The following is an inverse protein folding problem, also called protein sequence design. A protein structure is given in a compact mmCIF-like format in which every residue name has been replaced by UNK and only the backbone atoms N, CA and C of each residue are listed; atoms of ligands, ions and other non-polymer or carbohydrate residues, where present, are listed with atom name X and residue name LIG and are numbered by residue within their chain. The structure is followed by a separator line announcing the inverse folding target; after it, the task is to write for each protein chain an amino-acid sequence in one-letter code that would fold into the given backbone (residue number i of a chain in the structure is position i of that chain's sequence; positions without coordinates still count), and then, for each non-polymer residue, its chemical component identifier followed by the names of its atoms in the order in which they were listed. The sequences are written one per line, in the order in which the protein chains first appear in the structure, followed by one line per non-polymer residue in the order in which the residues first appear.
data_IF_150648444067
#
_entry.id   IF_150648444067
#
_cell.length_a   1.000
_cell.length_b   1.000
_cell.length_c   1.000
_cell.angle_alpha   90.00
_cell.angle_beta   90.00
_cell.angle_gamma   90.00
#
_symmetry.space_group_name_H-M   'P 1'
#
loop_
_entity.id
_entity.type
_entity.pdbx_description
1 polymer ?
#
# COMPACT_ATOMS: atom_id res chain seq x y z
N UNK A 1 -11.81 8.89 -10.73
CA UNK A 1 -11.93 8.67 -9.80
C UNK A 1 -11.97 6.97 -9.15
N UNK A 2 -11.44 6.85 -8.20
CA UNK A 2 -11.34 5.44 -8.32
C UNK A 2 -12.21 4.50 -8.01
N UNK A 3 -12.44 3.88 -8.94
CA UNK A 3 -13.64 2.49 -8.72
C UNK A 3 -14.25 1.75 -7.55
N UNK A 4 -12.88 1.38 -6.67
CA UNK A 4 -13.13 0.55 -5.64
C UNK A 4 -13.42 1.67 -4.27
N UNK A 5 -13.25 2.96 -4.82
CA UNK A 5 -13.17 3.80 -2.82
C UNK A 5 -14.58 3.91 -2.44
N UNK A 6 -15.70 2.73 -3.18
CA UNK A 6 -16.94 2.93 -2.53
C UNK A 6 -17.06 1.54 -2.36
N UNK A 7 -16.85 0.50 -2.75
CA UNK A 7 -17.10 -0.71 -2.68
C UNK A 7 -16.42 -1.24 -1.88
N UNK A 8 -17.49 -2.16 -1.31
CA UNK A 8 -17.14 -3.54 0.49
C UNK A 8 -15.41 -4.09 -0.13
N UNK A 9 -14.61 -3.65 1.12
CA UNK A 9 -13.73 -4.44 1.22
C UNK A 9 -13.97 -5.90 1.05
N UNK A 10 -12.89 -6.87 -0.03
CA UNK A 10 -12.78 -8.19 0.14
C UNK A 10 -10.85 -8.41 0.11
N UNK A 11 -11.19 -9.55 0.41
CA UNK A 11 -9.81 -10.32 0.85
C UNK A 11 -9.43 -10.24 -0.39
N UNK A 12 -7.66 -9.93 -0.66
CA UNK A 12 -7.51 -10.32 -1.36
C UNK A 12 -5.70 -10.22 -1.46
N UNK A 13 -5.14 -10.87 -2.43
CA UNK A 13 -3.56 -10.38 -2.55
C UNK A 13 -3.32 -10.25 -4.00
N UNK A 14 -2.21 -9.09 -4.28
CA UNK A 14 -1.01 -9.46 -5.34
C UNK A 14 0.02 -10.57 -5.54
N UNK A 15 -0.07 -11.79 -6.07
CA UNK A 15 1.44 -12.65 -5.88
C UNK A 15 2.52 -12.21 -7.09
N UNK A 16 1.89 -11.52 -8.27
CA UNK A 16 2.72 -10.98 -9.35
C UNK A 16 2.07 -10.02 -9.81
N UNK A 17 2.89 -8.95 -9.46
CA UNK A 17 2.95 -7.32 -10.13
C UNK A 17 4.05 -7.48 -11.70
N UNK A 18 3.82 -7.37 -12.74
CA UNK A 18 5.09 -7.43 -13.43
C UNK A 18 4.51 -5.89 -14.48
N UNK A 19 5.37 -5.16 -14.67
CA UNK A 19 4.96 -3.79 -15.51
C UNK A 19 6.52 -4.03 -16.83
N UNK A 20 6.07 -4.47 -17.78
CA UNK A 20 6.83 -4.46 -18.95
C UNK A 20 6.02 -3.02 -20.48
N UNK A 21 7.63 -2.68 -20.75
CA UNK A 21 7.09 -0.88 -21.56
C UNK A 21 5.28 -1.30 -22.32
N UNK A 22 5.30 -2.38 -22.61
CA UNK A 22 3.75 -2.56 -23.30
C UNK A 22 3.29 -3.81 -23.39
N UNK A 23 2.90 -4.09 -22.08
CA UNK A 23 2.47 -5.31 -21.66
C UNK A 23 2.37 -5.04 -19.79
N UNK A 24 1.25 -5.63 -19.45
CA UNK A 24 1.28 -5.66 -18.00
C UNK A 24 0.77 -7.09 -17.12
N UNK A 25 1.03 -7.86 -16.08
CA UNK A 25 0.57 -8.96 -15.75
C UNK A 25 0.38 -8.54 -14.47
N UNK A 26 -0.67 -8.63 -14.00
CA UNK A 26 -1.20 -8.91 -12.68
C UNK A 26 -1.89 -10.04 -12.01
N UNK A 27 -1.53 -10.89 -11.29
CA UNK A 27 -1.99 -11.90 -10.66
C UNK A 27 -1.93 -12.30 -9.21
N UNK A 28 -3.56 -13.18 -8.65
CA UNK A 28 -3.25 -12.89 -7.13
C UNK A 28 -4.72 -13.89 -6.74
N UNK A 29 -5.35 -13.91 -5.75
CA UNK A 29 -6.63 -14.17 -5.21
C UNK A 29 -7.54 -13.24 -5.22
N UNK A 30 -8.64 -13.22 -4.93
CA UNK A 30 -9.67 -12.58 -4.21
C UNK A 30 -10.88 -13.09 -3.77
N UNK A 31 -11.17 -12.96 -2.56
CA UNK A 31 -12.52 -13.46 -1.65
C UNK A 31 -13.25 -12.68 -1.32
N UNK A 32 -14.86 -12.71 -1.48
CA UNK A 32 -15.55 -12.60 -0.13
C UNK A 32 -16.18 -13.54 0.70
N UNK A 33 -15.83 -13.20 1.90
CA UNK A 33 -16.44 -14.42 3.00
C UNK A 33 -17.53 -15.17 3.09
N UNK A 34 -18.89 -14.53 2.54
CA UNK A 34 -19.74 -15.82 2.27
C UNK A 34 -20.36 -16.13 0.85
N UNK A 35 -19.72 -15.39 -0.26
CA UNK A 35 -20.54 -15.38 -1.50
C UNK A 35 -19.21 -16.00 -2.37
N UNK A 36 -19.22 -16.65 -3.88
CA UNK A 36 -18.20 -16.93 -4.85
C UNK A 36 -18.63 -15.39 -5.20
N UNK A 37 -16.91 -15.86 -6.10
CA UNK A 37 -17.02 -14.63 -6.86
C UNK A 37 -17.07 -15.03 -8.71
N UNK A 38 -17.69 -14.65 -9.39
CA UNK A 38 -17.84 -15.01 -10.90
C UNK A 38 -17.21 -14.69 -11.62
N UNK A 39 -16.03 -13.17 -11.82
CA UNK A 39 -15.20 -12.63 -12.49
C UNK A 39 -14.73 -11.38 -11.79
N UNK A 40 -13.46 -11.05 -12.62
CA UNK A 40 -12.85 -10.35 -11.47
C UNK A 40 -12.88 -9.15 -13.02
N UNK A 41 -12.64 -7.86 -12.53
CA UNK A 41 -12.14 -6.70 -14.01
C UNK A 41 -10.80 -6.39 -12.59
N UNK A 42 -9.94 -6.00 -13.32
CA UNK A 42 -8.27 -5.54 -12.62
C UNK A 42 -8.31 -4.36 -13.60
N UNK A 43 -8.22 -2.91 -12.59
CA UNK A 43 -7.12 -1.63 -13.20
C UNK A 43 -6.04 -1.46 -12.62
N UNK A 44 -4.79 -0.94 -13.16
CA UNK A 44 -3.65 -0.57 -12.60
C UNK A 44 -4.06 1.27 -12.83
N UNK A 45 -3.64 1.65 -11.92
CA UNK A 45 -3.70 3.67 -12.01
C UNK A 45 -5.51 3.93 -12.54
N UNK A 46 -6.28 3.19 -12.18
CA UNK A 46 -7.45 3.74 -12.68
C UNK A 46 -7.71 3.19 -13.91
N UNK A 47 -6.58 2.56 -15.02
CA UNK A 47 -6.60 2.24 -16.60
C UNK A 47 -7.17 0.84 -16.35
N UNK A 48 -8.30 0.03 -16.50
CA UNK A 48 -8.89 -0.69 -16.87
C UNK A 48 -8.24 -1.56 -17.80
N UNK A 49 -7.26 -3.13 -17.33
CA UNK A 49 -6.78 -4.00 -17.93
C UNK A 49 -8.12 -5.37 -18.57
N UNK A 50 -9.47 -5.10 -18.15
CA UNK A 50 -10.22 -5.88 -18.77
C UNK A 50 -11.07 -6.59 -17.65
N UNK A 51 -11.49 -7.62 -18.62
CA UNK A 51 -12.55 -8.80 -17.09
C UNK A 51 -11.65 -9.87 -17.49
N UNK A 52 -11.68 -10.76 -16.71
CA UNK A 52 -10.92 -12.40 -16.62
C UNK A 52 -11.69 -13.12 -15.63
N UNK A 53 -11.74 -14.25 -15.97
CA UNK A 53 -12.36 -15.28 -15.51
C UNK A 53 -11.59 -16.16 -14.00
N UNK A 54 -12.20 -16.71 -13.18
CA UNK A 54 -11.05 -17.09 -11.67
C UNK A 54 -11.00 -18.64 -11.79
N UNK A 55 -9.89 -18.65 -11.56
CA UNK A 55 -9.48 -19.94 -11.69
C UNK A 55 -8.80 -20.80 -9.98
N UNK A 56 -8.85 -22.22 -10.23
CA UNK A 56 -8.30 -22.73 -9.07
C UNK A 56 -7.12 -22.20 -8.04
N UNK A 57 -7.42 -22.38 -6.89
CA UNK A 57 -6.35 -21.89 -5.96
C UNK A 57 -6.24 -23.02 -4.41
N UNK A 58 -6.09 -24.27 -4.67
CA UNK A 58 -6.42 -24.97 -3.42
C UNK A 58 -4.83 -24.41 -2.53
N UNK A 59 -4.21 -23.41 -2.78
CA UNK A 59 -3.25 -23.58 -1.43
C UNK A 59 -4.20 -21.59 -0.66
N UNK A 60 -4.85 -21.29 -1.55
CA UNK A 60 -6.14 -20.34 -0.90
C UNK A 60 -6.88 -20.81 0.10
N UNK A 61 -7.51 -22.03 -0.83
CA UNK A 61 -8.61 -22.89 0.22
C UNK A 61 -8.01 -23.34 1.64
N UNK A 62 -6.61 -23.92 1.28
CA UNK A 62 -6.17 -24.57 2.37
C UNK A 62 -5.95 -23.33 3.83
N UNK A 63 -5.38 -22.47 3.23
CA UNK A 63 -4.95 -21.41 3.74
C UNK A 63 -6.16 -20.15 4.97
N UNK A 64 -7.23 -20.72 3.85
CA UNK A 64 -8.89 -20.04 4.20
C UNK A 64 -9.63 -20.70 4.70
N UNK A 65 -9.65 -21.81 5.52
CA UNK A 65 -10.66 -23.27 5.46
C UNK A 65 -11.77 -22.74 6.27
N UNK A 66 -12.27 -21.95 6.70
CA UNK A 66 -13.76 -21.25 7.05
C UNK A 66 -14.40 -21.02 5.86
N UNK A 67 -13.77 -20.84 4.32
CA UNK A 67 -14.44 -20.15 3.12
C UNK A 67 -14.51 -21.16 2.27
N UNK A 68 -15.65 -21.90 2.01
CA UNK A 68 -16.12 -22.64 1.06
C UNK A 68 -15.80 -22.72 -0.22
N UNK A 69 -15.99 -21.46 -0.69
CA UNK A 69 -15.57 -20.97 -2.09
C UNK A 69 -14.01 -20.67 -2.37
N UNK A 70 -13.55 -20.78 -1.95
CA UNK A 70 -12.02 -20.02 -1.45
C UNK A 70 -10.96 -20.50 -2.45
N UNK A 71 -11.06 -21.65 -2.88
CA UNK A 71 -10.53 -22.51 -3.77
C UNK A 71 -10.65 -21.86 -5.51
N UNK A 72 -12.19 -21.64 -5.46
CA UNK A 72 -12.37 -20.20 -6.80
C UNK A 72 -11.96 -19.06 -6.55
N UNK A 73 -10.86 -18.75 -6.40
CA UNK A 73 -10.41 -17.02 -5.95
C UNK A 73 -9.34 -16.27 -6.32
N UNK A 74 -8.31 -17.46 -7.63
CA UNK A 74 -7.22 -17.06 -8.76
C UNK A 74 -7.95 -16.18 -10.20
N UNK A 75 -7.04 -15.28 -9.65
CA UNK A 75 -6.96 -14.99 -10.59
C UNK A 75 -5.46 -14.62 -12.14
N UNK A 76 -6.00 -14.15 -12.87
CA UNK A 76 -4.37 -13.66 -14.21
C UNK A 76 -4.99 -12.58 -14.95
N UNK A 77 -4.71 -11.52 -14.79
CA UNK A 77 -4.98 -10.31 -15.74
C UNK A 77 -3.55 -10.30 -16.62
N UNK A 78 -4.00 -9.94 -18.07
CA UNK A 78 -2.72 -9.64 -18.86
C UNK A 78 -3.31 -8.62 -19.62
N UNK A 79 -2.60 -7.86 -20.44
CA UNK A 79 -3.11 -6.75 -21.47
C UNK A 79 -2.05 -6.41 -22.25
N UNK A 80 -1.74 -5.76 -23.23
CA UNK A 80 -1.00 -5.17 -23.59
C UNK A 80 -1.02 -3.80 -24.10
N UNK A 81 -0.78 -3.20 -22.65
CA UNK A 81 -1.08 -1.73 -23.13
C UNK A 81 0.30 -0.61 -21.81
N UNK A 82 0.02 0.36 -22.27
CA UNK A 82 0.82 1.26 -21.56
C UNK A 82 0.65 1.33 -20.40
N UNK A 83 1.11 1.69 -19.51
CA UNK A 83 1.07 2.03 -18.28
C UNK A 83 2.09 3.32 -17.99
N UNK A 84 1.51 4.37 -17.09
CA UNK A 84 2.52 5.34 -16.99
C UNK A 84 3.63 5.09 -15.60
N UNK A 85 4.91 5.05 -16.04
CA UNK A 85 5.59 4.76 -15.71
C UNK A 85 5.51 5.71 -14.08
N UNK A 86 5.69 5.32 -12.42
CA UNK A 86 5.56 5.97 -11.47
C UNK A 86 6.22 5.19 -10.07
N UNK A 87 6.11 5.99 -9.56
CA UNK A 87 7.13 5.33 -7.96
C UNK A 87 5.80 4.49 -7.51
N UNK A 88 5.13 4.78 -7.37
CA UNK A 88 3.76 3.87 -6.72
C UNK A 88 2.59 3.55 -8.01
N UNK A 89 1.87 2.00 -7.73
CA UNK A 89 1.08 1.90 -8.62
C UNK A 89 -0.37 1.30 -7.76
N UNK A 90 -1.30 2.20 -8.13
CA UNK A 90 -2.51 1.45 -7.13
C UNK A 90 -2.82 0.41 -8.25
N UNK A 91 -3.29 -0.91 -7.83
CA UNK A 91 -3.90 -2.09 -8.17
C UNK A 91 -5.10 -1.92 -7.59
N UNK A 92 -6.27 -2.48 -8.91
CA UNK A 92 -7.60 -2.25 -8.09
C UNK A 92 -8.04 -3.70 -8.64
N UNK A 93 -8.69 -4.50 -8.03
CA UNK A 93 -9.16 -5.72 -8.18
C UNK A 93 -10.98 -5.27 -7.87
N UNK A 94 -11.96 -5.94 -8.63
CA UNK A 94 -13.06 -5.49 -8.71
C UNK A 94 -13.68 -6.95 -8.53
N UNK A 95 -14.27 -7.75 -7.97
CA UNK A 95 -15.00 -9.22 -7.96
C UNK A 95 -16.69 -8.85 -8.43
N UNK A 96 -16.96 -9.52 -9.21
CA UNK A 96 -18.67 -9.92 -9.05
C UNK A 96 -19.00 -11.02 -8.54
N UNK A 97 -20.39 -10.60 -7.76
CA UNK A 97 -20.74 -11.36 -7.16
C UNK A 97 -22.22 -11.78 -7.78
N UNK A 98 -22.76 -13.08 -8.06
CA UNK A 98 -24.44 -13.09 -8.64
C UNK A 98 -24.21 -12.26 -9.98
N UNK A 99 -25.58 -11.73 -9.68
CA UNK A 99 -26.37 -10.56 -10.79
C UNK A 99 -25.98 -9.49 -11.10
N UNK A 100 -24.97 -8.75 -10.29
CA UNK A 100 -24.56 -7.59 -10.03
C UNK A 100 -23.43 -6.62 -9.16
N UNK A 101 -23.58 -7.62 -7.69
CA UNK A 101 -22.50 -6.74 -6.28
C UNK A 101 -21.38 -6.81 -7.08
N UNK A 102 -20.62 -6.53 -6.43
CA UNK A 102 -19.18 -6.01 -6.37
C UNK A 102 -18.69 -5.29 -5.01
N UNK A 103 -17.61 -5.92 -5.53
CA UNK A 103 -16.21 -6.00 -4.08
C UNK A 103 -15.31 -5.33 -4.67
N UNK A 104 -14.59 -4.78 -3.81
CA UNK A 104 -12.65 -4.55 -4.02
C UNK A 104 -12.11 -4.60 -3.15
N UNK A 105 -10.80 -5.14 -3.90
CA UNK A 105 -9.59 -5.13 -3.09
C UNK A 105 -8.55 -4.33 -4.05
N UNK A 106 -7.78 -3.44 -3.14
CA UNK A 106 -6.96 -2.59 -3.58
C UNK A 106 -5.37 -2.53 -2.91
N UNK A 107 -4.73 -2.80 -3.72
CA UNK A 107 -3.01 -3.05 -3.52
C UNK A 107 -2.26 -2.01 -3.96
N UNK A 108 -1.34 -1.55 -3.19
CA UNK A 108 -0.28 -0.44 -4.05
C UNK A 108 0.79 -1.49 -4.31
N UNK A 109 1.49 -0.71 -5.52
CA UNK A 109 2.54 -1.65 -5.77
C UNK A 109 3.63 -0.35 -6.15
N UNK A 110 5.08 -0.37 -5.57
CA UNK A 110 6.35 -0.14 -5.92
C UNK A 110 6.41 -0.36 -7.49
N UNK A 111 6.54 1.16 -8.24
CA UNK A 111 7.24 1.43 -9.46
C UNK A 111 8.66 -0.05 -9.41
N UNK A 112 9.16 -0.07 -10.77
CA UNK A 112 10.49 -0.67 -10.85
C UNK A 112 11.73 0.40 -10.97
N UNK A 113 11.38 1.91 -11.10
CA UNK A 113 12.40 2.82 -10.78
C UNK A 113 12.10 3.42 -9.73
N UNK A 114 11.12 3.06 -8.44
CA UNK A 114 11.23 3.59 -6.85
C UNK A 114 12.17 2.93 -6.18
N UNK A 115 13.05 3.57 -4.96
CA UNK A 115 14.34 2.93 -4.62
C UNK A 115 14.20 3.52 -3.10
N UNK A 116 12.87 2.42 -2.66
CA UNK A 116 12.72 2.69 -1.28
C UNK A 116 13.76 2.71 -0.36
N UNK A 117 13.59 2.96 1.26
CA UNK A 117 15.16 2.58 1.87
C UNK A 117 14.98 1.62 2.94
N UNK A 118 15.58 0.66 3.03
CA UNK A 118 15.77 -0.61 3.61
C UNK A 118 16.38 -0.31 4.92
N UNK A 119 16.02 -0.42 6.10
CA UNK A 119 16.65 -0.47 7.05
C UNK A 119 17.35 -1.81 7.48
N UNK A 120 18.42 -1.81 8.75
CA UNK A 120 19.33 -3.23 8.65
C UNK A 120 17.94 -4.07 9.68
N UNK A 121 18.09 -5.33 9.50
CA UNK A 121 17.61 -5.77 10.02
C UNK A 121 16.93 -6.17 11.62
N UNK A 122 17.96 -5.47 12.28
CA UNK A 122 17.95 -5.42 13.73
C UNK A 122 16.75 -3.90 13.84
N UNK A 123 16.83 -2.91 13.12
CA UNK A 123 15.82 -1.87 12.88
C UNK A 123 14.74 -2.07 12.29
N UNK A 124 14.48 -3.08 11.40
CA UNK A 124 13.11 -3.96 11.08
C UNK A 124 12.81 -4.52 11.93
N UNK A 125 13.75 -5.39 13.00
CA UNK A 125 12.65 -5.93 13.76
C UNK A 125 11.94 -5.24 15.21
N UNK A 126 12.49 -4.30 15.50
CA UNK A 126 11.79 -3.22 16.36
C UNK A 126 10.93 -2.70 16.34
N UNK A 127 10.88 -2.42 14.74
CA UNK A 127 9.16 -1.83 14.29
C UNK A 127 8.32 -2.66 14.14
N UNK A 128 8.85 -4.12 13.60
CA UNK A 128 7.74 -5.04 12.87
C UNK A 128 7.47 -6.27 13.68
N UNK A 129 8.38 -6.68 14.67
CA UNK A 129 8.81 -7.87 15.57
C UNK A 129 8.98 -9.20 14.30
N UNK A 130 9.61 -8.98 13.46
CA UNK A 130 10.41 -9.81 12.07
C UNK A 130 11.46 -8.98 11.47
N UNK A 131 11.98 -9.58 10.61
CA UNK A 131 13.13 -9.01 10.00
C UNK A 131 12.76 -8.99 8.64
N UNK A 132 11.87 -9.61 7.92
CA UNK A 132 11.96 -9.33 6.41
C UNK A 132 11.71 -7.78 5.99
N UNK A 133 12.37 -7.13 5.09
CA UNK A 133 12.64 -5.88 4.25
C UNK A 133 11.08 -6.11 3.28
N UNK A 134 10.90 -7.11 2.76
CA UNK A 134 9.98 -7.00 1.80
C UNK A 134 8.49 -6.71 2.50
N UNK A 135 8.12 -7.43 3.70
CA UNK A 135 6.75 -7.34 4.48
C UNK A 135 6.81 -5.94 4.95
N UNK A 136 8.15 -5.82 5.88
CA UNK A 136 8.29 -3.99 6.25
C UNK A 136 7.97 -2.91 4.93
N UNK A 137 8.55 -2.89 4.17
CA UNK A 137 7.98 -2.27 2.61
C UNK A 137 6.76 -1.87 2.30
N UNK A 138 6.14 -3.42 1.93
CA UNK A 138 4.53 -3.28 1.56
C UNK A 138 3.71 -3.07 3.00
N UNK A 139 3.74 -3.48 4.19
CA UNK A 139 3.42 -2.85 5.11
C UNK A 139 3.46 -1.18 5.50
N UNK A 140 4.87 -0.89 5.30
CA UNK A 140 4.68 0.13 5.09
C UNK A 140 4.18 1.43 4.47
N UNK A 141 3.78 1.05 3.21
CA UNK A 141 3.73 1.71 1.82
C UNK A 141 1.96 1.33 2.25
N UNK A 142 1.54 0.61 2.45
CA UNK A 142 -0.12 0.40 2.76
C UNK A 142 -0.66 1.00 3.61
N UNK A 143 0.31 0.94 4.95
CA UNK A 143 -0.19 1.96 6.12
C UNK A 143 -0.19 3.47 5.67
N UNK A 144 0.64 4.24 5.23
CA UNK A 144 1.52 5.40 4.54
C UNK A 144 0.10 6.20 3.60
N UNK A 145 -0.48 5.00 2.48
CA UNK A 145 -1.49 5.48 1.91
C UNK A 145 -2.96 5.43 2.30
N UNK A 146 -3.20 4.65 3.66
CA UNK A 146 -4.28 4.68 4.43
C UNK A 146 -4.12 5.94 5.15
N UNK A 147 -3.44 6.27 5.89
CA UNK A 147 -3.07 7.36 6.87
C UNK A 147 -3.11 8.80 5.35
N UNK A 148 -2.55 8.88 4.60
CA UNK A 148 -2.72 9.80 3.37
C UNK A 148 -4.37 10.31 2.81
N UNK A 149 -5.14 9.58 2.73
CA UNK A 149 -6.36 8.87 2.38
C UNK A 149 -6.90 9.35 3.24
N UNK A 150 -7.34 9.00 4.84
CA UNK A 150 -7.54 9.62 5.85
C UNK A 150 -7.31 11.17 6.27
N UNK A 151 -5.77 11.84 5.85
CA UNK A 151 -5.70 12.94 6.20
C UNK A 151 -6.26 13.96 5.13
N UNK A 152 -6.04 13.32 3.75
CA UNK A 152 -7.28 14.05 2.71
C UNK A 152 -8.47 14.11 2.82
N UNK A 153 -9.57 13.12 2.85
CA UNK A 153 -10.45 13.09 3.43
C UNK A 153 -11.37 13.96 4.69
N UNK A 154 -10.54 14.61 5.33
CA UNK A 154 -10.87 15.04 6.91
C UNK A 154 -9.67 16.54 6.27
N UNK A 155 -9.34 17.39 5.47
CA UNK A 155 -9.08 18.45 5.48
C UNK A 155 -10.55 19.73 4.19
N UNK A 156 -10.10 20.71 4.73
CA UNK A 156 -11.26 20.95 4.26
C UNK A 156 -11.77 21.11 2.81
N UNK A 157 -12.73 21.16 2.22
CA UNK A 157 -13.28 21.30 0.60
C UNK A 157 -13.02 22.46 0.13
N UNK A 158 -12.14 23.90 1.03
CA UNK A 158 -11.69 24.93 0.12
C UNK A 158 -10.48 25.18 -0.64
N UNK A 159 -9.92 23.89 -0.59
CA UNK A 159 -8.50 23.67 -1.53
C UNK A 159 -7.15 23.93 -0.76
N UNK A 160 -7.72 24.02 0.54
CA UNK A 160 -6.48 23.79 1.38
C UNK A 160 -5.87 22.90 0.90
N UNK A 161 -4.20 22.83 1.30
CA UNK A 161 -3.23 21.22 1.36
C UNK A 161 -2.43 21.44 2.84
N UNK A 162 -2.06 20.47 3.05
CA UNK A 162 -0.99 20.89 4.44
C UNK A 162 0.31 21.19 3.90
N UNK A 163 0.95 22.05 4.67
CA UNK A 163 2.20 22.19 4.00
C UNK A 163 3.10 21.33 5.34
N UNK A 164 2.72 21.48 5.93
CA UNK A 164 4.08 20.48 7.11
C UNK A 164 2.80 19.10 7.82
N UNK A 165 4.12 18.26 8.10
CA UNK A 165 3.30 17.20 8.37
C UNK A 165 4.57 16.51 9.18
N UNK A 166 4.07 16.42 10.94
CA UNK A 166 4.99 15.43 11.75
C UNK A 166 4.39 14.00 11.98
N UNK A 167 5.41 12.96 11.54
CA UNK A 167 5.51 11.44 11.84
C UNK A 167 6.21 11.40 13.32
N UNK A 168 4.76 11.47 14.52
CA UNK A 168 5.56 10.81 15.74
C UNK A 168 5.37 9.63 16.06
N UNK A 169 6.67 9.03 16.15
CA UNK A 169 7.29 7.56 16.61
C UNK A 169 7.47 6.89 15.02
N UNK A 170 8.42 8.13 14.54
CA UNK A 170 8.69 7.18 12.77
C UNK A 170 9.57 6.17 12.89
N UNK A 171 10.47 5.91 13.78
CA UNK A 171 11.27 4.90 13.67
C UNK A 171 12.08 5.44 13.02
N UNK A 172 12.85 4.04 12.31
CA UNK A 172 13.44 3.97 10.75
C UNK A 172 12.76 4.08 9.72
N UNK A 173 11.47 4.86 9.61
CA UNK A 173 10.74 4.99 8.48
C UNK A 173 9.61 4.33 7.88
N UNK A 174 9.39 3.17 8.67
CA UNK A 174 8.65 2.05 8.16
C UNK A 174 7.71 2.87 7.24
N UNK A 175 6.69 4.08 7.44
CA UNK A 175 5.92 4.92 6.82
C UNK A 175 6.46 5.86 6.12
N UNK A 176 7.27 6.51 6.90
CA UNK A 176 7.93 7.80 6.71
C UNK A 176 8.46 8.03 5.55
N UNK A 177 9.08 6.95 5.08
CA UNK A 177 10.05 7.22 3.73
C UNK A 177 9.38 7.43 2.74
N UNK A 178 7.53 7.06 2.48
CA UNK A 178 6.60 7.35 1.25
C UNK A 178 5.73 8.50 1.25
N UNK A 179 5.98 9.38 2.36
CA UNK A 179 5.47 10.58 2.58
C UNK A 179 5.56 11.65 1.48
N UNK A 180 7.03 11.86 1.75
CA UNK A 180 7.41 12.57 0.24
C UNK A 180 6.70 12.58 -1.32
N UNK A 181 6.82 11.20 -1.81
CA UNK A 181 6.07 10.52 -2.77
C UNK A 181 4.53 10.86 -2.72
N UNK A 182 3.91 10.51 -1.72
CA UNK A 182 2.28 10.23 -1.51
C UNK A 182 2.00 11.44 -1.94
N UNK A 183 2.65 12.79 -1.09
CA UNK A 183 2.26 14.03 -0.40
C UNK A 183 2.90 15.06 -0.68
N UNK A 184 3.62 15.19 -2.30
CA UNK A 184 4.31 16.51 -2.94
C UNK A 184 4.63 17.59 -2.29
N UNK A 185 6.12 18.13 -2.13
CA UNK A 185 6.36 19.37 -1.52
C UNK A 185 5.38 19.48 0.25
N UNK A 186 5.32 18.50 0.70
CA UNK A 186 5.25 18.39 2.34
C UNK A 186 6.46 18.83 2.82
N UNK A 187 6.29 19.46 3.90
CA UNK A 187 7.86 19.92 4.71
C UNK A 187 7.75 18.86 6.03
N UNK A 188 8.21 17.58 5.76
CA UNK A 188 8.22 16.38 6.44
C UNK A 188 9.00 16.46 7.62
N UNK A 189 8.30 16.18 8.66
CA UNK A 189 9.10 16.67 10.01
C UNK A 189 8.70 14.91 10.80
N UNK A 190 9.86 14.46 12.04
CA UNK A 190 9.89 13.05 12.10
C UNK A 190 10.63 12.94 13.51
N UNK A 191 9.99 12.20 14.39
CA UNK A 191 10.64 11.89 15.55
C UNK A 191 10.26 10.73 16.35
N UNK A 192 11.27 10.05 17.04
CA UNK A 192 11.29 8.89 18.02
C UNK A 192 12.31 8.85 19.07
N UNK A 193 11.67 7.71 20.13
CA UNK A 193 12.90 7.41 20.93
C UNK A 193 14.11 7.05 20.41
N UNK A 194 14.10 6.16 19.78
CA UNK A 194 15.29 5.13 18.94
C UNK A 194 16.00 6.22 18.27
N UNK A 195 17.20 6.64 19.12
CA UNK A 195 18.04 7.46 18.22
C UNK A 195 19.04 7.07 17.23
N UNK A 196 19.13 5.58 17.60
CA UNK A 196 19.96 4.82 16.39
C UNK A 196 18.85 4.75 15.27
N UNK A 197 17.90 4.37 14.91
CA UNK A 197 16.51 4.47 14.42
C UNK A 197 16.34 5.65 13.81
N UNK A 198 16.61 7.11 14.59
CA UNK A 198 16.68 8.11 13.84
C UNK A 198 17.75 8.68 13.02
N UNK A 199 19.24 8.35 13.60
CA UNK A 199 20.33 8.65 12.82
C UNK A 199 20.32 7.66 11.73
N UNK A 200 19.53 7.06 11.18
CA UNK A 200 20.19 6.15 10.41
C UNK A 200 18.64 6.77 9.09
N UNK A 201 17.20 7.21 9.68
CA UNK A 201 16.52 7.79 9.03
C UNK A 201 16.87 9.04 8.19
N UNK A 202 17.51 9.91 9.39
CA UNK A 202 18.20 11.39 9.08
C UNK A 202 18.92 11.10 7.26
N UNK A 203 19.79 10.34 7.49
CA UNK A 203 21.01 9.76 6.62
C UNK A 203 20.50 9.33 5.27
N UNK A 204 18.90 8.85 5.21
CA UNK A 204 18.60 8.13 4.22
C UNK A 204 17.29 9.25 3.34
N UNK A 205 16.87 10.49 4.05
CA UNK A 205 15.88 11.37 3.78
C UNK A 205 16.68 12.71 3.97
N UNK A 206 17.72 13.21 3.57
CA UNK A 206 18.26 14.55 4.25
C UNK A 206 17.08 15.53 3.37
N UNK A 207 16.17 15.70 2.96
CA UNK A 207 15.02 16.39 2.57
C UNK A 207 13.74 16.76 3.54
N UNK A 208 13.97 15.61 4.88
CA UNK A 208 13.05 15.92 5.58
C UNK A 208 14.08 16.02 7.32
N UNK A 209 13.16 16.74 8.01
CA UNK A 209 13.77 16.81 9.85
C UNK A 209 13.66 15.91 10.68
N UNK A 210 14.79 15.10 11.30
CA UNK A 210 14.54 14.52 12.56
C UNK A 210 15.07 14.39 13.59
N UNK A 211 14.31 14.33 14.27
CA UNK A 211 14.77 14.65 15.79
C UNK A 211 14.73 13.46 16.99
N UNK A 212 15.72 12.91 17.77
CA UNK A 212 15.12 12.10 18.36
C UNK A 212 14.66 12.77 20.23
N UNK A 213 13.58 12.45 20.61
CA UNK A 213 12.79 12.74 21.59
C UNK A 213 13.02 11.67 22.80
N UNK A 214 12.50 12.13 23.93
CA UNK A 214 12.71 11.79 25.72
C UNK A 214 11.42 10.50 25.58
N UNK A 215 10.93 9.89 26.61
CA UNK A 215 10.29 9.66 27.20
C UNK A 215 9.29 10.47 27.33
N UNK A 216 9.20 11.59 28.20
CA UNK A 216 8.54 12.53 28.17
C UNK A 216 8.78 13.85 27.59
N UNK A 217 7.76 14.95 27.72
CA UNK A 217 7.62 16.03 26.96
C UNK A 217 8.53 16.85 27.63
N UNK A 218 9.03 17.31 26.95
CA UNK A 218 8.51 18.54 25.68
C UNK A 218 9.11 17.44 24.61
N UNK A 219 8.30 17.57 23.11
CA UNK A 219 8.97 16.96 21.83
C UNK A 219 10.17 18.27 21.50
N UNK A 220 10.92 17.52 20.51
CA UNK A 220 11.98 18.58 20.17
C UNK A 220 11.80 19.50 18.90
N UNK A 221 10.30 19.80 19.04
CA UNK A 221 9.85 20.86 18.22
C UNK A 221 9.29 22.36 18.90
N UNK A 222 9.38 23.51 18.33
CA UNK A 222 8.41 24.51 18.87
C UNK A 222 7.63 24.25 18.68
N UNK A 223 6.33 25.66 19.82
CA UNK A 223 4.87 25.45 19.31
C UNK A 223 4.35 26.24 18.45
#
# INVERSE_FOLDING_TARGET
MDAAEYLPEARGAIDIFQLEPERITVAGWLVHPEHPIDRVRVAVDGQSLGAFEIHQRPDVAASLKGVRHAESSGFRAQADIRVQDRSIHSVEVIGTLGSREEIAFVSDRLGAQYRPVVPKPELIYRVSGNRDPQLFLETGLRIARQMVGHIRRHLPDDGARPTRLLDWGCGCGRMTQFLPELMPGIALSGCDIDAEAIGWLSQQLPAASFATNGLCPPLPFPD
#
